data_IF_987751484477
#
_entry.id   IF_987751484477
#
_cell.length_a   1.000
_cell.length_b   1.000
_cell.length_c   1.000
_cell.angle_alpha   90.00
_cell.angle_beta   90.00
_cell.angle_gamma   90.00
#
_symmetry.space_group_name_H-M   'P 1'
#
loop_
_entity.id
_entity.type
_entity.pdbx_description
1 polymer ?
#
# COMPACT_ATOMS: atom_id res chain seq x y z
N UNK A 1 -34.23 -26.22 17.06
CA UNK A 1 -32.57 -25.85 17.50
C UNK A 1 -31.29 -25.52 16.21
N UNK A 2 -31.39 -24.33 16.21
CA UNK A 2 -30.50 -24.02 14.76
C UNK A 2 -29.40 -24.85 15.27
N UNK A 3 -28.38 -26.07 15.00
CA UNK A 3 -27.18 -26.58 14.86
C UNK A 3 -26.27 -25.50 14.46
N UNK A 4 -25.51 -24.61 15.66
CA UNK A 4 -24.54 -23.43 14.99
C UNK A 4 -24.10 -24.64 14.28
N UNK A 5 -23.19 -23.74 13.08
CA UNK A 5 -22.58 -24.44 12.22
C UNK A 5 -20.92 -24.85 12.18
N UNK A 6 -20.56 -25.92 12.45
CA UNK A 6 -19.41 -26.59 13.40
C UNK A 6 -18.08 -25.63 12.65
N UNK A 7 -17.50 -25.61 14.07
CA UNK A 7 -16.16 -24.41 13.68
C UNK A 7 -15.30 -24.92 12.48
N UNK A 8 -15.20 -25.93 11.74
CA UNK A 8 -14.93 -26.38 10.34
C UNK A 8 -15.00 -25.40 9.27
N UNK A 9 -16.63 -25.67 9.14
CA UNK A 9 -17.19 -24.86 8.20
C UNK A 9 -16.87 -23.07 8.02
N UNK A 10 -16.76 -22.77 9.48
CA UNK A 10 -16.88 -21.41 9.85
C UNK A 10 -14.97 -20.96 9.12
N UNK A 11 -14.31 -22.05 9.74
CA UNK A 11 -12.66 -21.86 9.24
C UNK A 11 -12.36 -22.23 7.73
N UNK A 12 -13.20 -22.75 6.93
CA UNK A 12 -13.31 -23.02 5.48
C UNK A 12 -13.28 -21.86 4.92
N UNK A 13 -14.92 -21.31 5.53
CA UNK A 13 -15.23 -19.70 4.58
C UNK A 13 -14.24 -18.85 5.35
N UNK A 14 -13.50 -18.62 6.13
CA UNK A 14 -12.64 -17.42 6.66
C UNK A 14 -11.42 -17.44 5.68
N UNK A 15 -10.88 -19.23 5.85
CA UNK A 15 -9.58 -19.11 4.76
C UNK A 15 -9.44 -18.57 3.17
N UNK A 16 -11.11 -19.13 2.84
CA UNK A 16 -11.73 -18.64 1.68
C UNK A 16 -11.73 -17.44 1.32
N UNK A 17 -12.29 -16.77 2.14
CA UNK A 17 -12.51 -14.64 2.20
C UNK A 17 -10.96 -14.54 1.93
N UNK A 18 -9.85 -14.94 2.95
CA UNK A 18 -8.68 -14.43 3.03
C UNK A 18 -8.20 -14.42 1.94
N UNK A 19 -7.98 -16.03 1.11
CA UNK A 19 -7.98 -15.97 -0.48
C UNK A 19 -8.22 -14.92 -1.34
N UNK A 20 -9.74 -14.57 -1.53
CA UNK A 20 -10.22 -14.07 -2.53
C UNK A 20 -9.82 -12.02 -2.06
N UNK A 21 -9.36 -12.16 -0.66
CA UNK A 21 -8.86 -10.78 -0.47
C UNK A 21 -7.54 -10.91 -0.93
N UNK A 22 -6.36 -11.63 -0.85
CA UNK A 22 -5.11 -11.72 -1.02
C UNK A 22 -4.85 -11.68 -2.57
N UNK A 23 -5.67 -12.76 -3.54
CA UNK A 23 -5.71 -12.54 -5.25
C UNK A 23 -6.22 -10.99 -5.23
N UNK A 24 -7.19 -10.28 -4.56
CA UNK A 24 -7.64 -8.98 -5.39
C UNK A 24 -6.44 -7.91 -4.94
N UNK A 25 -5.78 -8.22 -4.03
CA UNK A 25 -4.56 -7.37 -3.32
C UNK A 25 -3.36 -7.62 -4.75
N UNK A 26 -3.44 -9.02 -5.00
CA UNK A 26 -1.86 -8.92 -5.87
C UNK A 26 -2.50 -8.65 -7.62
N UNK A 27 -3.81 -8.53 -7.88
CA UNK A 27 -3.81 -8.52 -9.19
C UNK A 27 -3.96 -6.69 -9.30
N UNK A 28 -4.07 -6.24 -8.13
CA UNK A 28 -4.66 -4.72 -8.07
C UNK A 28 -2.74 -3.86 -8.20
N UNK A 29 -2.01 -4.89 -7.02
CA UNK A 29 -0.89 -4.28 -7.03
C UNK A 29 0.47 -4.53 -7.74
N UNK A 30 0.44 -6.19 -8.39
CA UNK A 30 0.98 -6.86 -8.87
C UNK A 30 0.79 -7.60 -10.11
N UNK A 31 -0.62 -7.15 -10.54
CA UNK A 31 -1.00 -7.88 -11.73
C UNK A 31 -0.64 -6.97 -12.99
N UNK A 32 -0.88 -7.18 -14.54
CA UNK A 32 -1.10 -6.34 -15.26
C UNK A 32 -1.17 -4.69 -15.27
N UNK A 33 -2.58 -4.66 -14.03
CA UNK A 33 -2.81 -3.20 -13.71
C UNK A 33 -2.40 -2.28 -12.77
N UNK A 34 -1.52 -3.33 -12.57
CA UNK A 34 -0.25 -2.29 -11.27
C UNK A 34 -0.22 -1.23 -10.71
N UNK A 35 -0.14 -0.58 -11.99
CA UNK A 35 0.22 1.33 -12.23
C UNK A 35 -1.31 1.77 -11.78
N UNK A 36 -2.39 0.79 -12.04
CA UNK A 36 -4.03 1.92 -11.52
C UNK A 36 -3.83 1.81 -9.75
N UNK A 37 -3.25 0.94 -9.29
CA UNK A 37 -3.26 0.48 -7.48
C UNK A 37 -2.28 1.52 -7.13
N UNK A 38 -1.15 1.87 -7.89
CA UNK A 38 -0.04 2.63 -7.43
C UNK A 38 -0.41 3.94 -7.32
N UNK A 39 -1.24 3.97 -8.98
CA UNK A 39 -2.16 5.47 -8.63
C UNK A 39 -3.11 6.16 -7.36
N UNK A 40 -4.19 5.22 -7.27
CA UNK A 40 -4.93 4.93 -6.12
C UNK A 40 -3.69 5.13 -4.67
N UNK A 41 -3.02 4.68 -4.95
CA UNK A 41 -2.22 4.85 -3.44
C UNK A 41 -1.81 6.45 -3.09
N UNK A 42 -1.21 6.91 -4.37
CA UNK A 42 -0.24 8.04 -4.69
C UNK A 42 -1.60 9.59 -4.54
N UNK A 43 -2.52 9.19 -4.80
CA UNK A 43 -3.59 10.04 -4.87
C UNK A 43 -4.46 10.01 -3.61
N UNK A 44 -4.54 9.37 -2.36
CA UNK A 44 -5.17 8.69 -1.24
C UNK A 44 -3.77 9.48 -0.42
N UNK A 45 -2.45 8.85 -0.34
CA UNK A 45 -1.23 9.45 0.03
C UNK A 45 -1.56 10.88 0.09
N UNK A 46 -1.55 11.41 -0.83
CA UNK A 46 -1.81 13.24 -1.02
C UNK A 46 -2.35 14.03 -0.54
N UNK A 47 -3.58 13.50 -1.11
CA UNK A 47 -4.61 13.48 -0.42
C UNK A 47 -4.79 14.02 1.38
N UNK A 48 -4.23 12.83 1.87
CA UNK A 48 -3.88 12.67 3.45
C UNK A 48 -2.88 13.67 3.64
N UNK A 49 -1.89 13.59 3.18
CA UNK A 49 -0.72 14.62 3.44
C UNK A 49 -1.07 15.80 3.45
N UNK A 50 -1.27 16.24 2.22
CA UNK A 50 -1.63 18.00 2.05
C UNK A 50 -2.96 18.67 2.84
N UNK A 51 -3.62 17.41 3.45
CA UNK A 51 -4.71 17.95 4.26
C UNK A 51 -4.17 17.93 5.78
N UNK A 52 -3.29 16.84 5.90
CA UNK A 52 -2.68 16.84 7.55
C UNK A 52 -0.81 16.29 7.58
N UNK A 53 -0.45 17.26 7.12
CA UNK A 53 1.15 16.92 6.99
C UNK A 53 1.35 15.49 8.32
N UNK A 54 1.01 16.00 9.47
CA UNK A 54 1.11 14.58 10.40
C UNK A 54 1.12 13.42 9.94
N UNK A 55 -0.17 13.43 9.32
CA UNK A 55 -0.56 11.90 8.97
C UNK A 55 0.57 11.28 7.69
N UNK A 56 1.74 12.34 7.42
CA UNK A 56 3.07 11.76 6.17
C UNK A 56 3.57 10.87 7.25
N UNK A 57 3.76 10.75 8.73
CA UNK A 57 4.25 9.87 9.70
C UNK A 57 3.89 8.72 9.58
N UNK A 58 2.54 8.27 9.44
CA UNK A 58 1.56 6.87 9.07
C UNK A 58 1.71 6.80 7.90
N UNK A 59 1.79 7.20 7.06
CA UNK A 59 1.75 6.85 5.43
C UNK A 59 3.05 6.49 5.03
N UNK A 60 4.52 7.26 5.33
CA UNK A 60 5.85 7.01 5.39
C UNK A 60 6.18 5.80 5.04
N UNK A 61 6.03 4.79 6.38
CA UNK A 61 5.97 3.60 6.58
C UNK A 61 5.86 2.42 5.48
N UNK A 62 4.54 2.76 4.99
CA UNK A 62 3.44 1.69 4.47
C UNK A 62 4.28 2.40 2.79
N UNK A 63 4.40 3.08 2.36
CA UNK A 63 5.14 3.76 0.93
C UNK A 63 6.33 3.16 0.98
N UNK A 64 7.54 2.93 1.78
CA UNK A 64 8.91 2.87 1.88
C UNK A 64 8.86 1.28 2.05
N UNK A 65 7.85 0.81 2.64
CA UNK A 65 7.52 -1.02 2.76
C UNK A 65 7.16 -1.39 1.27
N UNK A 66 6.12 -1.20 1.17
CA UNK A 66 5.79 -0.70 -0.55
C UNK A 66 7.20 -0.79 -1.65
N UNK A 67 8.07 0.45 -1.56
CA UNK A 67 8.89 0.52 -2.20
C UNK A 67 10.38 -0.58 -1.95
N UNK A 68 10.11 -0.67 -0.98
CA UNK A 68 10.98 -2.36 -0.76
C UNK A 68 10.54 -3.46 -1.32
N UNK A 69 9.10 -3.81 -1.49
CA UNK A 69 9.14 -5.23 -1.81
C UNK A 69 8.81 -5.13 -3.42
N UNK A 70 8.42 -3.90 -4.14
CA UNK A 70 8.67 -3.75 -5.63
C UNK A 70 10.80 -3.81 -5.59
N UNK A 71 11.27 -3.42 -4.68
CA UNK A 71 12.59 -4.15 -5.09
C UNK A 71 12.99 -5.47 -5.07
N UNK A 72 12.45 -5.56 -4.35
CA UNK A 72 12.59 -7.18 -3.83
C UNK A 72 12.52 -8.13 -5.34
N UNK A 73 10.84 -7.55 -5.75
CA UNK A 73 10.44 -7.94 -6.91
C UNK A 73 11.02 -7.90 -8.48
N UNK A 74 12.03 -6.75 -8.48
CA UNK A 74 13.07 -6.17 -9.14
C UNK A 74 14.47 -7.59 -9.67
N UNK A 75 15.03 -7.31 -8.38
CA UNK A 75 15.62 -8.71 -8.08
C UNK A 75 15.43 -9.88 -8.31
N UNK A 76 14.06 -10.30 -8.57
CA UNK A 76 13.71 -11.27 -8.68
C UNK A 76 13.54 -11.66 -10.15
N UNK A 77 13.94 -10.32 -11.44
CA UNK A 77 13.67 -10.14 -12.41
C UNK A 77 11.96 -9.63 -13.09
N UNK A 78 11.33 -9.45 -12.08
CA UNK A 78 10.13 -8.69 -12.25
C UNK A 78 10.22 -6.73 -13.08
N UNK A 79 9.88 -6.95 -13.68
CA UNK A 79 9.61 -5.36 -14.75
C UNK A 79 8.93 -4.43 -13.85
N UNK A 80 8.91 -4.04 -12.13
CA UNK A 80 8.70 -3.13 -11.75
C UNK A 80 9.38 -1.67 -11.32
N UNK A 81 10.39 -1.82 -12.25
CA UNK A 81 11.28 -0.65 -12.07
C UNK A 81 10.70 0.89 -12.09
N UNK A 82 9.69 0.73 -12.76
CA UNK A 82 8.80 1.77 -13.07
C UNK A 82 7.91 2.34 -11.15
N UNK A 83 7.32 1.23 -10.76
CA UNK A 83 6.71 1.13 -9.55
C UNK A 83 6.94 1.83 -8.15
N UNK A 84 8.46 1.31 -7.99
CA UNK A 84 9.77 1.26 -7.07
C UNK A 84 10.10 3.24 -7.14
N UNK A 85 10.32 3.65 -8.08
CA UNK A 85 11.08 4.77 -8.71
C UNK A 85 9.54 5.60 -8.07
N UNK A 86 8.53 5.38 -8.68
CA UNK A 86 7.25 6.21 -7.73
C UNK A 86 6.97 6.32 -6.73
N UNK A 87 7.72 5.13 -5.97
CA UNK A 87 6.95 5.20 -4.52
C UNK A 87 8.20 5.60 -3.55
N UNK A 88 9.75 5.70 -4.61
CA UNK A 88 10.77 6.67 -3.73
C UNK A 88 10.18 8.11 -4.06
N UNK A 89 10.00 8.61 -4.97
CA UNK A 89 9.94 9.93 -5.27
C UNK A 89 8.50 10.27 -4.32
N UNK A 90 7.36 9.88 -4.16
CA UNK A 90 6.45 10.21 -3.34
C UNK A 90 6.95 9.84 -1.70
N UNK A 91 8.19 9.33 -1.66
CA UNK A 91 8.15 9.14 -0.10
C UNK A 91 9.19 10.64 0.40
N UNK A 92 9.98 10.56 -0.47
CA UNK A 92 10.73 11.89 -0.80
C UNK A 92 10.11 13.13 -0.67
N UNK A 93 8.89 13.14 -1.37
CA UNK A 93 8.14 14.62 -1.47
C UNK A 93 7.35 14.60 -0.31
N UNK A 94 6.92 13.18 0.88
CA UNK A 94 6.25 13.17 1.74
C UNK A 94 6.91 13.83 3.19
N UNK A 95 8.32 13.54 2.76
CA UNK A 95 9.51 13.95 4.08
C UNK A 95 9.81 15.58 3.73
N UNK A 96 10.07 15.64 2.55
CA UNK A 96 10.39 17.07 2.10
C UNK A 96 8.78 18.36 2.75
N UNK A 97 7.71 17.28 2.66
CA UNK A 97 6.62 18.64 2.78
C UNK A 97 6.37 18.52 4.30
N UNK A 98 6.57 17.61 4.89
CA UNK A 98 6.61 17.72 6.48
C UNK A 98 7.69 18.35 7.08
N UNK A 99 9.13 18.16 6.73
CA UNK A 99 9.76 19.23 6.99
C UNK A 99 9.22 20.82 6.66
N UNK A 100 9.35 20.97 5.56
CA UNK A 100 8.70 21.85 5.33
C UNK A 100 7.46 22.94 6.10
N UNK A 101 6.80 22.23 6.49
CA UNK A 101 5.41 22.16 7.26
C UNK A 101 5.87 22.62 8.49
N UNK A 102 6.96 21.78 9.00
CA UNK A 102 7.64 21.77 10.73
C UNK A 102 8.08 23.15 10.73
N UNK A 103 8.83 23.76 9.87
CA UNK A 103 9.79 24.90 9.97
C UNK A 103 8.74 26.12 9.81
N UNK A 104 7.82 25.95 9.18
CA UNK A 104 6.67 27.04 9.00
C UNK A 104 6.17 27.34 9.86
N UNK A 105 6.06 26.36 11.10
CA UNK A 105 5.18 26.53 12.12
C UNK A 105 5.96 26.86 13.11
N UNK A 106 7.27 27.15 13.43
CA UNK A 106 7.97 27.69 14.26
C UNK A 106 8.30 29.23 14.18
#
# INVERSE_FOLDING_TARGET
MMDSPPLVVLNVMFVFLLNAVDQAFESLFYGTGSWLGILLIIILALGIVLKWAYAGALVLPVIIWMSYDYYQKIQDGGGYHWHFIVLLVLATFIIFYMAEYNYKRR
#
